data_IF_841222834601
#
_entry.id   IF_841222834601
#
_cell.length_a   1.000
_cell.length_b   1.000
_cell.length_c   1.000
_cell.angle_alpha   90.00
_cell.angle_beta   90.00
_cell.angle_gamma   90.00
#
_symmetry.space_group_name_H-M   'P 1'
#
loop_
_entity.id
_entity.type
_entity.pdbx_description
1 polymer ?
#
# COMPACT_ATOMS: atom_id res chain seq x y z
N UNK A 1 19.48 -26.31 19.69
CA UNK A 1 19.34 -25.60 20.01
C UNK A 1 19.86 -24.40 18.84
N UNK A 2 21.02 -25.20 17.67
CA UNK A 2 21.56 -24.16 16.96
C UNK A 2 20.52 -23.44 15.41
N UNK A 3 18.80 -24.36 15.71
CA UNK A 3 18.29 -24.28 14.40
C UNK A 3 17.88 -23.32 14.83
N UNK A 4 17.33 -23.08 16.43
CA UNK A 4 16.71 -22.06 16.78
C UNK A 4 17.09 -20.54 16.44
N UNK A 5 18.61 -20.05 16.65
CA UNK A 5 19.14 -19.17 16.58
C UNK A 5 19.68 -18.65 15.63
N UNK A 6 19.18 -19.62 14.43
CA UNK A 6 19.63 -19.57 12.55
C UNK A 6 18.28 -18.95 12.21
N UNK A 7 17.11 -19.04 13.05
CA UNK A 7 15.85 -18.93 12.21
C UNK A 7 15.62 -17.45 12.74
N UNK A 8 16.02 -17.75 13.80
CA UNK A 8 15.70 -15.95 14.29
C UNK A 8 16.75 -14.72 14.05
N UNK A 9 18.12 -14.91 13.36
CA UNK A 9 18.97 -14.09 12.79
C UNK A 9 18.23 -13.92 11.40
N UNK A 10 17.59 -15.26 10.91
CA UNK A 10 17.06 -15.59 9.14
C UNK A 10 16.19 -14.17 9.25
N UNK A 11 15.18 -14.79 10.15
CA UNK A 11 13.91 -13.82 10.48
C UNK A 11 14.50 -12.22 10.32
N UNK A 12 15.58 -12.01 11.56
CA UNK A 12 15.94 -10.07 11.74
C UNK A 12 16.48 -9.85 10.28
N UNK A 13 17.12 -10.58 9.92
CA UNK A 13 17.49 -10.11 8.23
C UNK A 13 16.86 -9.82 7.38
N UNK A 14 15.84 -10.65 7.45
CA UNK A 14 14.59 -10.49 6.40
C UNK A 14 14.02 -9.42 6.54
N UNK A 15 13.49 -9.39 7.91
CA UNK A 15 12.64 -8.05 8.41
C UNK A 15 13.28 -6.50 8.37
N UNK A 16 14.37 -7.00 8.57
CA UNK A 16 15.05 -5.52 8.57
C UNK A 16 15.27 -5.22 6.94
N UNK A 17 16.33 -6.21 6.14
CA UNK A 17 16.10 -5.70 4.59
C UNK A 17 14.75 -5.16 3.95
N UNK A 18 13.40 -5.61 4.34
CA UNK A 18 12.05 -5.36 4.28
C UNK A 18 11.99 -3.95 4.44
N UNK A 19 12.40 -4.00 5.80
CA UNK A 19 12.02 -2.71 6.67
C UNK A 19 12.75 -1.18 5.96
N UNK A 20 14.31 -1.21 5.17
CA UNK A 20 14.99 -0.59 4.66
C UNK A 20 14.63 -0.33 3.65
N UNK A 21 14.23 -1.58 2.62
CA UNK A 21 13.70 -1.11 1.01
C UNK A 21 12.47 -0.51 0.99
N UNK A 22 11.49 -0.90 2.39
CA UNK A 22 10.23 0.21 2.80
C UNK A 22 10.53 1.56 3.16
N UNK A 23 11.70 1.84 3.51
CA UNK A 23 12.04 3.42 4.35
C UNK A 23 12.58 3.94 2.64
N UNK A 24 12.91 2.80 2.02
CA UNK A 24 13.69 3.92 0.70
C UNK A 24 12.62 4.52 -0.27
N UNK A 25 11.67 3.02 -0.62
CA UNK A 25 10.32 3.18 -1.43
C UNK A 25 10.13 4.52 -1.09
N UNK A 26 9.26 4.46 0.20
CA UNK A 26 8.68 5.98 1.00
C UNK A 26 9.27 6.67 1.02
N UNK A 27 10.86 7.05 1.26
CA UNK A 27 11.21 7.94 1.02
C UNK A 27 11.55 9.01 -0.58
N UNK A 28 11.48 8.03 -1.36
CA UNK A 28 11.52 8.86 -2.67
C UNK A 28 10.02 8.97 -3.25
N UNK A 29 8.79 8.69 -2.54
CA UNK A 29 7.67 9.31 -3.06
C UNK A 29 8.00 10.11 -2.23
N UNK A 30 8.41 11.04 -1.36
CA UNK A 30 8.75 12.72 -1.78
C UNK A 30 9.46 13.62 -2.45
N UNK A 31 10.27 13.04 -2.92
CA UNK A 31 11.57 13.75 -3.75
C UNK A 31 11.31 13.71 -5.15
N UNK A 32 10.44 12.25 -5.86
CA UNK A 32 10.19 12.32 -7.11
C UNK A 32 8.57 13.30 -7.60
N UNK A 33 8.34 14.00 -6.93
CA UNK A 33 7.39 14.68 -7.41
C UNK A 33 7.60 15.88 -8.45
N UNK A 34 8.04 15.63 -8.87
CA UNK A 34 9.15 16.56 -10.54
C UNK A 34 8.45 16.18 -11.65
N UNK A 35 7.75 16.97 -11.96
CA UNK A 35 6.51 17.55 -12.49
C UNK A 35 7.21 16.71 -14.60
N UNK A 36 7.92 15.73 -14.83
CA UNK A 36 8.42 16.02 -15.96
C UNK A 36 8.48 14.21 -16.87
N UNK A 37 7.58 13.78 -16.42
CA UNK A 37 7.09 12.38 -16.68
C UNK A 37 6.25 12.25 -18.09
N UNK A 38 6.70 13.95 -18.99
CA UNK A 38 5.58 14.12 -20.44
C UNK A 38 6.84 13.85 -21.62
N UNK A 39 8.05 13.88 -21.31
CA UNK A 39 9.19 13.98 -22.44
C UNK A 39 9.51 12.31 -23.44
N UNK A 40 8.66 11.01 -22.47
CA UNK A 40 9.33 10.02 -23.15
C UNK A 40 8.62 8.94 -23.21
N UNK A 41 6.85 9.35 -23.02
CA UNK A 41 5.73 8.11 -23.45
C UNK A 41 5.78 6.97 -21.99
N UNK A 42 6.75 7.32 -21.18
CA UNK A 42 7.17 6.20 -19.95
C UNK A 42 5.86 6.58 -18.72
N UNK A 43 5.39 5.34 -18.18
CA UNK A 43 4.93 5.17 -17.28
C UNK A 43 5.01 5.96 -16.04
N UNK A 44 4.51 6.94 -15.75
CA UNK A 44 4.80 7.90 -14.26
C UNK A 44 5.16 6.94 -13.25
N UNK A 45 6.00 7.63 -12.45
CA UNK A 45 6.55 6.45 -11.63
C UNK A 45 5.29 6.42 -10.04
N UNK A 46 4.64 6.93 -9.86
CA UNK A 46 4.05 7.14 -9.35
C UNK A 46 2.48 6.22 -9.25
N UNK A 47 2.21 5.68 -10.17
CA UNK A 47 1.80 3.94 -11.09
C UNK A 47 2.19 3.00 -10.70
N UNK A 48 3.78 3.18 -10.94
CA UNK A 48 4.26 1.68 -10.71
C UNK A 48 4.70 1.35 -9.04
N UNK A 49 4.68 2.58 -8.40
CA UNK A 49 4.71 2.51 -7.11
C UNK A 49 3.67 1.95 -6.30
N UNK A 50 1.99 2.46 -6.86
CA UNK A 50 0.99 2.08 -6.75
C UNK A 50 1.33 0.70 -6.65
N UNK A 51 0.85 0.26 -7.74
CA UNK A 51 1.02 -0.87 -8.19
C UNK A 51 2.11 -2.11 -7.70
N UNK A 52 2.92 -1.41 -6.98
CA UNK A 52 3.76 -2.61 -6.19
C UNK A 52 3.13 -2.27 -4.53
N UNK A 53 2.87 -1.14 -3.77
CA UNK A 53 2.01 -1.21 -3.22
C UNK A 53 0.88 -2.05 -2.65
N UNK A 54 -0.20 -2.06 -3.86
CA UNK A 54 -1.10 -2.96 -3.56
C UNK A 54 -0.82 -4.36 -3.89
N UNK A 55 0.28 -4.79 -4.99
CA UNK A 55 0.81 -6.21 -5.09
C UNK A 55 1.62 -6.51 -3.11
N UNK A 56 2.40 -5.71 -2.78
CA UNK A 56 3.04 -5.81 -1.33
C UNK A 56 1.63 -6.36 -0.64
N UNK A 57 0.85 -5.21 -0.17
CA UNK A 57 -0.53 -5.38 0.34
C UNK A 57 -1.25 -6.73 0.06
N UNK A 58 -1.40 -7.13 -0.72
CA UNK A 58 -2.27 -8.46 -1.09
C UNK A 58 -1.16 -9.58 -1.02
N UNK A 59 -0.21 -9.64 -0.98
CA UNK A 59 0.72 -10.74 -0.74
C UNK A 59 0.41 -10.69 1.59
N UNK A 60 0.42 -9.69 1.63
CA UNK A 60 0.41 -9.27 3.06
C UNK A 60 -0.86 -9.82 3.85
N UNK A 61 -2.20 -9.42 3.15
CA UNK A 61 -3.34 -10.19 3.55
C UNK A 61 -3.18 -11.65 3.22
N UNK A 62 -2.83 -12.16 2.59
CA UNK A 62 -2.79 -13.25 1.86
C UNK A 62 -1.86 -14.15 2.95
N UNK A 63 -1.24 -13.65 3.95
CA UNK A 63 -0.01 -14.32 4.81
C UNK A 63 -1.28 -14.47 6.22
N UNK A 64 -0.52 -15.76 7.26
CA UNK A 64 -1.37 -15.47 8.22
C UNK A 64 -1.36 -14.96 8.63
N UNK A 65 -2.55 -14.47 10.08
CA UNK A 65 -3.51 -14.04 10.84
C UNK A 65 -2.07 -13.53 11.86
N UNK A 66 -1.57 -14.79 12.57
CA UNK A 66 -0.11 -14.70 13.27
C UNK A 66 0.76 -13.78 12.61
N UNK A 67 1.14 -13.52 11.68
CA UNK A 67 2.47 -13.22 11.04
C UNK A 67 2.72 -11.82 11.82
N UNK A 68 3.83 -11.41 12.49
CA UNK A 68 3.39 -9.57 13.00
C UNK A 68 3.44 -8.66 12.35
N UNK A 69 3.14 -8.97 10.81
CA UNK A 69 2.85 -7.70 9.90
C UNK A 69 1.36 -7.46 10.15
N UNK A 70 0.86 -8.98 9.86
CA UNK A 70 -0.83 -8.87 10.21
C UNK A 70 -1.17 -8.22 11.64
N UNK A 71 -0.72 -8.58 12.80
CA UNK A 71 -0.80 -8.32 13.73
C UNK A 71 -0.61 -6.59 14.14
N UNK A 72 0.19 -5.94 13.00
CA UNK A 72 0.93 -4.71 13.41
C UNK A 72 -0.45 -3.92 12.17
N UNK A 73 -0.99 -4.46 11.46
CA UNK A 73 -2.22 -3.79 10.69
C UNK A 73 -3.22 -4.11 11.60
N UNK A 74 -3.55 -4.93 12.12
CA UNK A 74 -4.70 -5.41 13.48
C UNK A 74 -4.96 -4.25 14.59
N UNK A 75 -3.33 -3.85 15.05
CA UNK A 75 -3.15 -3.43 15.78
C UNK A 75 -3.39 -1.62 15.61
N UNK A 76 -2.73 -1.40 14.28
CA UNK A 76 -2.91 0.11 13.87
C UNK A 76 -4.57 0.09 13.91
N UNK A 77 -5.23 -0.38 13.28
CA UNK A 77 -7.08 0.08 13.70
C UNK A 77 -7.63 -0.37 14.59
N UNK A 78 -7.12 -1.18 15.83
CA UNK A 78 -7.26 -0.93 16.70
C UNK A 78 -6.77 0.42 17.94
N UNK A 79 -5.95 1.38 17.44
CA UNK A 79 -5.24 1.85 17.83
C UNK A 79 -5.77 3.30 17.39
N UNK A 80 -6.40 3.47 16.12
CA UNK A 80 -6.91 4.67 15.87
C UNK A 80 -7.86 4.95 16.81
N UNK A 81 -7.69 6.21 18.00
CA UNK A 81 -8.96 6.92 18.40
C UNK A 81 -7.44 7.41 19.35
N UNK A 82 -6.31 6.86 20.02
CA UNK A 82 -5.83 7.20 20.97
C UNK A 82 -4.77 8.32 20.10
N UNK A 83 -5.02 9.56 20.84
CA UNK A 83 -3.70 10.63 20.27
C UNK A 83 -2.57 10.16 20.18
N UNK A 84 -1.78 9.54 19.28
CA UNK A 84 -0.54 9.47 18.87
C UNK A 84 0.39 10.65 19.10
N UNK A 85 1.27 10.40 19.98
CA UNK A 85 2.18 11.68 20.55
C UNK A 85 2.92 11.74 19.29
N UNK A 86 3.34 12.86 19.07
CA UNK A 86 4.11 13.21 17.26
C UNK A 86 3.61 13.19 16.19
N UNK A 87 4.75 12.90 15.12
CA UNK A 87 4.46 13.63 13.68
C UNK A 87 3.30 11.94 13.65
N UNK A 88 2.64 12.17 12.89
CA UNK A 88 1.53 11.99 12.24
C UNK A 88 2.38 10.59 11.39
N UNK A 89 2.31 9.70 11.48
CA UNK A 89 3.12 8.34 10.78
C UNK A 89 2.25 7.84 9.88
N UNK A 90 2.98 8.21 8.51
CA UNK A 90 2.43 7.89 6.97
C UNK A 90 2.70 6.42 7.31
N UNK A 91 1.32 5.76 7.42
CA UNK A 91 1.59 4.20 7.69
C UNK A 91 0.85 3.62 6.23
N UNK A 92 1.53 2.46 5.80
CA UNK A 92 0.96 1.69 4.57
C UNK A 92 -0.43 2.01 4.62
N UNK A 93 -1.32 1.73 5.32
CA UNK A 93 -3.18 2.13 5.41
C UNK A 93 -3.19 3.19 5.28
N UNK A 94 -2.71 4.33 5.58
CA UNK A 94 -2.95 5.98 5.25
C UNK A 94 -2.66 6.01 3.92
N UNK A 95 -2.00 5.78 2.78
CA UNK A 95 -1.58 5.70 1.53
C UNK A 95 -2.80 4.47 0.70
N UNK A 96 -2.75 3.81 1.27
CA UNK A 96 -4.05 2.45 0.51
C UNK A 96 -5.45 3.59 0.85
N UNK A 97 -6.01 4.18 1.95
CA UNK A 97 -7.28 4.67 1.76
C UNK A 97 -7.35 5.96 0.81
N UNK A 98 -5.63 7.02 0.74
CA UNK A 98 -6.41 7.35 -0.15
C UNK A 98 -6.04 6.97 -1.97
N UNK A 99 -5.75 5.53 -1.96
CA UNK A 99 -5.33 5.23 -3.22
C UNK A 99 -7.03 4.60 -3.32
N UNK A 100 -7.27 4.05 -2.61
CA UNK A 100 -9.01 3.69 -2.44
C UNK A 100 -9.88 5.06 -2.67
N UNK A 101 -9.71 6.15 -1.96
CA UNK A 101 -10.74 7.40 -1.90
C UNK A 101 -10.82 7.90 -3.88
N UNK A 102 -9.20 7.88 -4.53
CA UNK A 102 -9.39 7.96 -5.84
C UNK A 102 -9.82 7.05 -6.87
N UNK A 103 -10.63 6.17 -6.16
CA UNK A 103 -11.43 5.25 -6.79
C UNK A 103 -12.99 5.04 -5.92
N UNK A 104 -13.69 5.57 -6.87
CA UNK A 104 -15.19 5.58 -6.53
C UNK A 104 -16.06 4.69 -7.26
N UNK A 105 -16.30 3.48 -6.91
CA UNK A 105 -16.69 2.38 -7.10
C UNK A 105 -17.38 1.53 -6.47
N UNK A 106 -18.86 1.44 -6.47
CA UNK A 106 -19.79 0.62 -5.54
C UNK A 106 -19.40 -0.99 -5.22
N UNK A 107 -18.66 -1.49 -6.00
CA UNK A 107 -18.39 -3.07 -5.83
C UNK A 107 -17.41 -3.16 -5.38
N UNK A 108 -16.50 -2.37 -4.93
CA UNK A 108 -15.36 -2.48 -3.96
C UNK A 108 -15.29 -1.49 -2.49
N UNK A 109 -14.52 -2.35 -1.72
CA UNK A 109 -14.18 -1.60 -0.54
C UNK A 109 -14.17 0.06 -0.51
N UNK A 110 -14.72 1.01 -0.38
CA UNK A 110 -14.59 2.20 -0.38
C UNK A 110 -13.95 3.01 0.39
N UNK A 111 -13.44 2.31 1.67
CA UNK A 111 -12.95 2.57 3.08
C UNK A 111 -12.43 1.57 3.68
N UNK A 112 -11.09 1.84 4.25
CA UNK A 112 -10.41 1.31 5.74
C UNK A 112 -10.21 1.97 6.11
N UNK A 113 -11.35 2.09 7.47
CA UNK A 113 -11.11 2.78 8.83
C UNK A 113 -11.44 1.86 9.93
N UNK A 114 -12.25 0.82 9.88
CA UNK A 114 -12.19 -0.76 10.63
C UNK A 114 -11.31 -1.81 10.12
N UNK A 115 -11.45 -2.49 11.20
CA UNK A 115 -11.02 -4.00 11.05
C UNK A 115 -11.47 -4.83 10.23
N UNK A 116 -12.98 -4.64 10.35
CA UNK A 116 -13.50 -5.22 9.32
C UNK A 116 -13.66 -5.53 7.99
N UNK A 117 -13.47 -4.12 7.86
CA UNK A 117 -13.02 -3.86 6.16
C UNK A 117 -11.63 -4.11 5.38
N UNK A 118 -10.86 -4.65 6.11
CA UNK A 118 -9.66 -5.18 6.46
C UNK A 118 -10.04 -6.83 6.29
N UNK A 119 -10.50 -7.39 6.95
CA UNK A 119 -10.77 -8.39 7.25
C UNK A 119 -11.67 -8.95 5.27
N UNK A 120 -12.62 -8.25 5.19
CA UNK A 120 -13.53 -8.25 3.67
C UNK A 120 -12.37 -8.32 2.93
N UNK A 121 -11.25 -7.00 3.10
CA UNK A 121 -10.23 -6.98 1.51
C UNK A 121 -9.28 -7.86 1.70
N UNK A 122 -9.49 -8.33 3.08
CA UNK A 122 -8.80 -10.19 3.38
C UNK A 122 -9.53 -11.08 2.20
N UNK A 123 -10.36 -11.48 2.19
CA UNK A 123 -11.44 -12.34 1.30
C UNK A 123 -10.92 -11.80 0.00
N UNK A 124 -11.25 -10.63 -0.10
CA UNK A 124 -11.21 -10.60 -1.73
C UNK A 124 -9.39 -10.95 -2.14
N UNK A 125 -8.64 -10.81 -1.31
CA UNK A 125 -7.11 -10.80 -1.46
C UNK A 125 -6.80 -12.01 -1.92
N UNK A 126 -7.76 -13.45 -1.20
CA UNK A 126 -7.41 -14.70 -1.20
C UNK A 126 -7.63 -15.09 -2.37
N UNK A 127 -8.73 -14.69 -3.00
CA UNK A 127 -9.15 -14.28 -4.70
C UNK A 127 -8.02 -13.63 -5.42
N UNK A 128 -6.96 -14.39 -5.67
CA UNK A 128 -6.35 -13.94 -6.70
C UNK A 128 -6.69 -13.26 -8.27
N UNK A 129 -7.88 -13.56 -8.50
CA UNK A 129 -8.54 -12.64 -9.80
C UNK A 129 -9.02 -11.44 -9.36
N UNK A 130 -10.21 -11.78 -8.13
CA UNK A 130 -10.68 -10.47 -7.47
C UNK A 130 -9.50 -9.15 -7.39
N UNK A 131 -8.97 -9.91 -7.15
CA UNK A 131 -7.55 -9.12 -5.78
C UNK A 131 -7.04 -8.29 -7.27
N UNK A 132 -6.88 -8.86 -8.62
CA UNK A 132 -6.10 -8.31 -9.82
C UNK A 132 -6.74 -7.45 -10.30
N UNK A 133 -8.85 -7.66 -10.43
CA UNK A 133 -9.81 -7.17 -11.10
C UNK A 133 -9.74 -5.24 -9.85
N UNK A 134 -9.50 -5.53 -8.69
CA UNK A 134 -9.49 -4.30 -8.07
C UNK A 134 -8.60 -3.67 -8.22
N UNK A 135 -7.02 -4.32 -7.85
CA UNK A 135 -5.94 -3.81 -8.50
C UNK A 135 -5.58 -2.68 -9.51
N UNK A 136 -7.07 -3.41 -10.68
CA UNK A 136 -6.34 -2.67 -11.91
C UNK A 136 -7.60 -1.95 -12.24
N UNK A 137 -8.58 -1.97 -11.45
CA UNK A 137 -9.56 -1.09 -11.25
C UNK A 137 -9.04 0.12 -10.75
N UNK A 138 -8.18 0.22 -9.22
CA UNK A 138 -7.69 1.51 -8.99
C UNK A 138 -6.51 2.05 -9.61
N UNK A 139 -5.73 1.23 -10.41
CA UNK A 139 -4.53 1.52 -11.42
C UNK A 139 -5.08 2.33 -12.28
N UNK A 140 -6.61 1.92 -13.11
CA UNK A 140 -6.68 2.93 -14.00
C UNK A 140 -7.76 3.68 -13.39
N UNK A 141 -7.77 4.35 -12.40
CA UNK A 141 -8.53 5.30 -11.66
C UNK A 141 -7.81 6.11 -11.11
N UNK A 142 -6.00 6.09 -11.09
CA UNK A 142 -4.94 6.72 -10.62
C UNK A 142 -4.50 6.89 -12.21
N UNK A 143 -4.52 6.31 -13.33
CA UNK A 143 -3.75 6.91 -14.87
C UNK A 143 -5.02 7.89 -15.10
N UNK A 144 -6.33 8.01 -14.42
CA UNK A 144 -7.21 9.01 -15.59
C UNK A 144 -6.82 10.49 -14.81
N UNK A 145 -6.61 10.14 -13.46
CA UNK A 145 -6.36 11.50 -12.57
C UNK A 145 -5.18 12.07 -13.11
N UNK A 146 -4.09 11.16 -13.63
CA UNK A 146 -2.97 11.58 -13.69
C UNK A 146 -3.03 12.50 -15.28
N UNK A 147 -4.04 12.02 -16.07
CA UNK A 147 -4.21 12.58 -17.54
C UNK A 147 -4.93 13.66 -17.65
N UNK A 148 -5.49 14.19 -16.58
CA UNK A 148 -6.31 15.33 -16.75
C UNK A 148 -5.22 16.35 -15.68
N UNK A 149 -4.79 16.57 -15.22
CA UNK A 149 -3.77 17.12 -14.31
C UNK A 149 -2.73 18.03 -15.38
N UNK A 150 -2.31 16.72 -16.26
CA UNK A 150 -1.41 17.34 -17.44
C UNK A 150 -1.94 17.93 -18.24
N UNK A 151 -3.74 18.46 -19.06
CA UNK A 151 -4.45 18.63 -19.38
C UNK A 151 -4.39 20.23 -19.27
N UNK A 152 -4.54 20.61 -17.68
CA UNK A 152 -5.07 21.61 -16.85
C UNK A 152 -3.59 22.68 -16.90
N UNK A 153 -2.25 21.99 -16.65
CA UNK A 153 -1.37 22.93 -16.93
C UNK A 153 -0.57 23.42 -18.20
N UNK A 154 -1.48 23.01 -19.49
CA UNK A 154 -0.81 23.28 -20.67
C UNK A 154 -1.28 24.27 -21.65
N UNK A 155 -1.98 25.90 -20.40
CA UNK A 155 -2.54 27.01 -20.94
C UNK A 155 -1.77 27.95 -19.81
#
# INVERSE_FOLDING_TARGET
>A
MVVVVVVEKVVVVVVVVVVVVVVVVVATEKTLNNNNTLKTGETPISLTILEARWRLFGHILRQAINMPRNVAITKYFKTEGSKQRGRPKTSIVTTLRRDLKSHNNDHWPTRLHFINEIDHLGDIAQNRYDWKHLTTAIYRSAQAETSVDVAADGH
#
